data_IF_193616710402
#
_entry.id   IF_193616710402
#
_cell.length_a   1.000
_cell.length_b   1.000
_cell.length_c   1.000
_cell.angle_alpha   90.00
_cell.angle_beta   90.00
_cell.angle_gamma   90.00
#
_symmetry.space_group_name_H-M   'P 1'
#
loop_
_entity.id
_entity.type
_entity.pdbx_description
1 polymer ?
#
# COMPACT_ATOMS: atom_id res chain seq x y z
N UNK A 1 3.39 5.06 -31.21
CA UNK A 1 3.59 4.38 -30.84
C UNK A 1 3.84 4.04 -30.44
N UNK A 2 3.86 3.87 -29.98
CA UNK A 2 3.74 3.39 -29.75
C UNK A 2 3.72 2.64 -29.32
N UNK A 3 3.86 2.14 -29.71
CA UNK A 3 3.90 1.55 -29.87
C UNK A 3 4.20 1.36 -28.96
N UNK A 4 4.54 0.45 -29.15
CA UNK A 4 4.85 0.26 -29.04
C UNK A 4 4.41 0.42 -28.10
N UNK A 5 3.53 -0.68 -28.35
CA UNK A 5 2.90 -0.89 -27.74
C UNK A 5 2.98 -1.39 -25.92
N UNK A 6 3.00 -2.33 -25.79
CA UNK A 6 2.91 -2.93 -24.03
C UNK A 6 4.17 -1.65 -23.91
N UNK A 7 5.11 -1.66 -24.46
CA UNK A 7 6.07 -0.45 -24.26
C UNK A 7 5.18 0.95 -23.69
N UNK A 8 4.04 0.84 -24.32
CA UNK A 8 2.61 2.03 -24.45
C UNK A 8 2.09 1.92 -23.04
N UNK A 9 2.31 1.67 -21.45
CA UNK A 9 1.37 1.91 -20.62
C UNK A 9 1.26 3.32 -20.36
N UNK A 10 -0.28 3.16 -20.20
CA UNK A 10 -0.80 4.71 -19.75
C UNK A 10 -0.62 4.81 -18.80
N UNK A 11 -0.73 6.21 -18.81
CA UNK A 11 -0.74 7.13 -17.66
C UNK A 11 -1.84 6.75 -17.26
N UNK A 12 -2.14 6.93 -16.01
CA UNK A 12 -3.41 6.57 -14.99
C UNK A 12 -3.15 7.07 -13.62
N UNK A 13 -2.71 8.01 -13.48
CA UNK A 13 -2.57 8.35 -12.01
C UNK A 13 -3.70 8.65 -10.75
N UNK A 14 -5.06 8.46 -11.41
CA UNK A 14 -6.20 8.11 -11.04
C UNK A 14 -6.68 6.88 -10.35
N UNK A 15 -6.06 5.54 -11.10
CA UNK A 15 -6.66 4.23 -10.57
C UNK A 15 -4.93 4.19 -9.49
N UNK A 16 -3.78 4.88 -9.60
CA UNK A 16 -3.33 4.93 -8.97
C UNK A 16 -3.64 5.44 -7.24
N UNK A 17 -4.36 6.40 -7.45
CA UNK A 17 -4.88 7.17 -6.59
C UNK A 17 -6.03 6.00 -5.73
N UNK A 18 -6.62 5.58 -6.63
CA UNK A 18 -7.50 4.85 -5.86
C UNK A 18 -6.85 3.18 -5.48
N UNK A 19 -5.98 2.83 -6.11
CA UNK A 19 -5.15 1.98 -5.37
C UNK A 19 -4.25 2.01 -3.81
N UNK A 20 -4.22 3.01 -4.18
CA UNK A 20 -4.00 3.62 -2.47
C UNK A 20 -4.81 3.24 -1.64
N UNK A 21 -5.79 4.47 -2.27
CA UNK A 21 -7.41 4.58 -1.08
C UNK A 21 -7.87 3.36 -0.95
N UNK A 22 -8.21 2.64 -1.99
CA UNK A 22 -8.28 0.71 -1.44
C UNK A 22 -7.76 0.29 -0.23
N UNK A 23 -7.04 0.59 -0.20
CA UNK A 23 -6.27 0.18 1.56
C UNK A 23 -7.52 0.66 2.72
N UNK A 24 -8.10 1.45 2.32
CA UNK A 24 -9.00 1.72 3.45
C UNK A 24 -9.82 1.00 3.79
N UNK A 25 -10.66 0.19 2.55
CA UNK A 25 -11.27 -1.08 2.84
C UNK A 25 -11.18 -1.81 4.31
N UNK A 26 -10.02 -2.26 4.59
CA UNK A 26 -9.40 -2.89 5.89
C UNK A 26 -10.09 -1.94 6.95
N UNK A 27 -10.82 -1.18 7.05
CA UNK A 27 -11.40 -0.55 7.66
C UNK A 27 -12.95 -0.73 8.01
N UNK A 28 -13.45 -1.46 6.90
CA UNK A 28 -14.84 -1.94 6.82
C UNK A 28 -15.03 -3.54 6.28
N UNK A 29 -14.11 -4.27 5.60
CA UNK A 29 -14.03 -5.81 5.17
C UNK A 29 -12.92 -6.31 5.76
N UNK A 30 -12.18 -5.51 6.31
CA UNK A 30 -11.11 -6.53 7.07
C UNK A 30 -9.55 -6.66 6.14
N UNK A 31 -9.92 -7.30 4.93
CA UNK A 31 -9.09 -8.09 4.07
C UNK A 31 -9.25 -7.11 2.86
N UNK A 32 -10.17 -6.50 2.64
CA UNK A 32 -10.44 -5.90 1.55
C UNK A 32 -9.69 -4.64 1.05
N UNK A 33 -8.92 -4.45 1.90
CA UNK A 33 -7.80 -3.16 1.43
C UNK A 33 -6.39 -4.15 1.27
N UNK A 34 -5.94 -5.37 1.75
CA UNK A 34 -5.23 -5.82 0.65
C UNK A 34 -5.55 -6.70 -0.76
N UNK A 35 -6.96 -6.89 -0.34
CA UNK A 35 -6.83 -7.98 -2.06
C UNK A 35 -7.25 -6.91 -2.76
N UNK A 36 -7.74 -5.59 -3.20
CA UNK A 36 -8.28 -4.91 -3.63
C UNK A 36 -6.85 -4.51 -4.37
N UNK A 37 -5.91 -4.07 -4.12
CA UNK A 37 -4.60 -3.02 -4.59
C UNK A 37 -3.99 -4.67 -4.95
N UNK A 38 -3.68 -5.90 -4.11
CA UNK A 38 -3.41 -6.58 -4.58
C UNK A 38 -4.39 -7.54 -6.30
N UNK A 39 -5.25 -7.37 -6.50
CA UNK A 39 -5.70 -7.35 -7.26
C UNK A 39 -5.57 -6.60 -8.92
N UNK A 40 -5.56 -5.27 -8.52
CA UNK A 40 -5.46 -3.87 -9.56
C UNK A 40 -4.03 -3.88 -9.64
N UNK A 41 -2.88 -4.68 -9.01
CA UNK A 41 -1.79 -4.59 -9.07
C UNK A 41 -0.88 -6.12 -10.12
N UNK A 42 -1.70 -7.10 -9.90
CA UNK A 42 -1.67 -8.16 -10.68
C UNK A 42 -2.39 -7.92 -12.03
N UNK A 43 -3.08 -7.52 -12.10
CA UNK A 43 -4.15 -7.22 -13.76
C UNK A 43 -3.48 -5.97 -14.61
N UNK A 44 -2.76 -4.68 -13.61
CA UNK A 44 -2.44 -3.57 -14.67
C UNK A 44 -1.11 -3.45 -14.40
N UNK A 45 -0.39 -3.96 -13.60
CA UNK A 45 1.22 -3.68 -13.77
C UNK A 45 2.05 -3.24 -14.62
N UNK A 46 0.99 -3.92 -16.17
CA UNK A 46 2.32 -4.11 -17.71
C UNK A 46 1.19 -3.28 -18.44
N UNK A 47 0.26 -2.47 -17.49
CA UNK A 47 -0.81 -1.96 -18.46
C UNK A 47 -0.77 -0.63 -18.13
N UNK A 48 -0.56 -0.14 -17.11
CA UNK A 48 -0.28 1.58 -16.36
C UNK A 48 0.82 1.55 -15.80
N UNK A 49 1.54 2.85 -16.50
CA UNK A 49 2.29 3.53 -15.93
C UNK A 49 2.36 3.62 -14.18
N UNK A 50 3.59 2.95 -13.83
CA UNK A 50 4.15 3.40 -12.18
C UNK A 50 3.07 2.07 -11.40
N UNK A 51 2.27 1.01 -11.60
CA UNK A 51 1.30 0.55 -10.99
C UNK A 51 2.08 -0.46 -10.48
N UNK A 52 3.40 -1.15 -11.08
CA UNK A 52 4.58 -1.83 -10.74
C UNK A 52 4.77 -1.27 -9.46
N UNK A 53 5.51 -0.15 -9.25
CA UNK A 53 6.25 0.47 -8.41
C UNK A 53 5.08 0.60 -7.24
N UNK A 54 3.63 1.39 -7.51
CA UNK A 54 3.12 1.61 -6.63
C UNK A 54 2.33 0.32 -5.77
N UNK A 55 1.81 -0.54 -6.46
CA UNK A 55 1.03 -1.64 -6.22
C UNK A 55 2.26 -2.75 -5.53
N UNK A 56 3.38 -2.56 -5.57
CA UNK A 56 4.56 -3.36 -4.73
C UNK A 56 4.52 -2.38 -3.64
N UNK A 57 4.61 -1.34 -3.52
CA UNK A 57 4.74 -0.53 -2.51
C UNK A 57 3.87 -0.71 -1.45
N UNK A 58 2.49 -0.85 -2.05
CA UNK A 58 1.06 -0.59 -1.17
C UNK A 58 1.29 -2.47 -0.52
N UNK A 59 1.73 -3.34 -0.93
CA UNK A 59 1.43 -4.42 -0.47
C UNK A 59 2.90 -4.64 0.05
N UNK A 60 3.47 -4.31 -0.27
CA UNK A 60 4.96 -4.73 1.04
C UNK A 60 4.56 -3.69 2.49
N UNK A 61 3.77 -2.62 2.32
CA UNK A 61 3.24 -2.10 2.73
C UNK A 61 2.29 -2.51 4.28
N UNK A 62 1.48 -3.32 3.53
CA UNK A 62 0.31 -3.50 4.18
C UNK A 62 0.87 -5.00 4.97
N UNK A 63 1.48 -5.58 4.25
CA UNK A 63 2.55 -6.87 5.17
C UNK A 63 2.93 -6.86 6.22
N UNK A 64 3.61 -5.38 5.39
CA UNK A 64 4.56 -5.03 7.03
C UNK A 64 3.77 -4.92 8.53
N UNK A 65 2.47 -3.94 8.16
CA UNK A 65 1.79 -2.86 8.90
C UNK A 65 1.20 -4.35 9.54
N UNK A 66 1.23 -5.38 8.77
CA UNK A 66 0.06 -6.84 9.58
C UNK A 66 0.82 -7.52 10.79
N UNK A 67 2.66 -7.34 9.97
CA UNK A 67 3.29 -8.13 11.07
C UNK A 67 3.45 -6.94 12.02
N UNK A 68 3.43 -6.17 12.07
CA UNK A 68 3.87 -5.12 13.15
C UNK A 68 2.66 -5.06 14.74
N UNK A 69 1.68 -5.21 13.72
CA UNK A 69 -0.27 -5.06 14.25
C UNK A 69 0.50 -6.94 15.27
N UNK A 70 0.88 -7.85 14.73
CA UNK A 70 0.65 -9.23 15.39
C UNK A 70 2.05 -8.73 16.70
N UNK A 71 2.77 -8.01 16.55
CA UNK A 71 4.08 -8.21 17.14
C UNK A 71 3.75 -7.27 18.59
N UNK A 72 3.02 -6.03 18.00
CA UNK A 72 2.48 -5.62 19.22
C UNK A 72 1.81 -5.94 20.17
N UNK A 73 0.67 -7.09 19.35
CA UNK A 73 -0.02 -7.64 20.35
C UNK A 73 0.48 -8.46 21.22
N UNK A 74 1.69 -9.45 21.20
CA UNK A 74 2.28 -10.50 21.73
C UNK A 74 2.62 -9.41 22.67
N UNK A 75 3.55 -8.29 22.57
CA UNK A 75 3.87 -7.43 23.50
C UNK A 75 3.40 -6.66 24.89
N UNK A 76 2.00 -6.79 24.25
CA UNK A 76 1.54 -5.71 25.07
C UNK A 76 1.26 -6.42 26.47
N UNK A 77 0.49 -7.79 26.97
CA UNK A 77 0.50 -8.57 28.02
C UNK A 77 2.24 -8.49 28.87
N UNK A 78 2.69 -8.56 27.90
CA UNK A 78 4.73 -8.66 29.00
C UNK A 78 4.88 -7.57 29.43
N UNK A 79 4.87 -6.48 28.16
CA UNK A 79 5.48 -5.31 28.95
C UNK A 79 4.47 -3.57 29.04
N UNK A 80 3.48 -3.68 28.30
CA UNK A 80 2.86 -2.73 27.79
C UNK A 80 3.20 -1.94 26.89
N UNK A 81 4.58 -2.09 26.16
CA UNK A 81 5.34 -1.47 25.67
C UNK A 81 4.74 -1.95 23.84
N UNK A 82 3.64 -3.02 23.90
CA UNK A 82 3.67 -3.09 22.16
C UNK A 82 2.48 -2.07 22.41
N UNK A 83 1.82 -1.17 23.08
CA UNK A 83 0.67 -0.94 22.88
C UNK A 83 1.17 0.39 22.15
N UNK A 84 2.34 1.36 22.01
CA UNK A 84 3.16 2.15 21.40
C UNK A 84 3.17 1.76 19.87
N UNK A 85 3.63 0.96 19.84
CA UNK A 85 4.09 0.15 18.04
C UNK A 85 2.88 0.15 17.56
N UNK A 86 1.69 -0.30 18.27
CA UNK A 86 0.27 -1.04 17.98
C UNK A 86 -0.26 0.80 17.63
N UNK A 87 -0.24 1.48 18.30
CA UNK A 87 -0.67 2.68 18.12
C UNK A 87 0.01 3.46 16.84
N UNK A 88 1.23 3.53 16.85
CA UNK A 88 1.96 4.01 15.49
C UNK A 88 1.46 2.97 13.95
N UNK A 89 1.33 1.61 14.26
CA UNK A 89 0.85 0.92 13.22
C UNK A 89 -0.13 1.19 12.75
N UNK A 90 -0.98 2.00 13.45
CA UNK A 90 -2.92 2.10 13.44
C UNK A 90 -2.64 3.55 12.82
N UNK A 91 -2.02 4.39 12.90
CA UNK A 91 -1.61 6.07 12.65
C UNK A 91 -1.30 6.19 11.16
N UNK A 92 -0.38 5.21 10.60
CA UNK A 92 0.40 5.02 9.66
C UNK A 92 -0.32 4.15 8.71
N UNK A 93 -1.15 3.25 9.26
CA UNK A 93 -1.98 2.71 8.28
C UNK A 93 -3.21 3.59 7.93
N UNK A 94 -3.96 4.43 8.76
CA UNK A 94 -4.35 5.48 7.83
C UNK A 94 -4.07 6.53 7.21
N UNK A 95 -2.81 7.12 7.78
CA UNK A 95 -2.08 8.74 7.00
C UNK A 95 -1.73 8.10 5.61
N UNK A 96 -0.65 7.22 5.82
CA UNK A 96 0.19 6.98 4.84
C UNK A 96 -0.26 6.99 3.48
N UNK A 97 -1.01 5.81 3.62
CA UNK A 97 -2.35 5.48 2.13
C UNK A 97 -2.89 6.97 1.30
N UNK A 98 -2.94 8.00 2.43
CA UNK A 98 -3.64 8.61 2.25
C UNK A 98 -2.88 10.01 1.47
N UNK A 99 -1.44 9.99 1.77
CA UNK A 99 -0.44 11.07 2.11
C UNK A 99 0.33 10.31 0.43
N UNK A 100 -0.01 8.82 0.33
CA UNK A 100 1.14 8.25 -1.58
C UNK A 100 0.18 8.36 -2.16
N UNK A 101 -1.18 8.73 -2.18
CA UNK A 101 -3.06 8.85 -2.89
C UNK A 101 -2.39 9.86 -3.47
N UNK A 102 -2.11 11.41 -2.80
CA UNK A 102 -1.97 12.55 -2.78
C UNK A 102 -0.34 12.39 -3.94
N UNK A 103 0.21 11.90 -3.60
CA UNK A 103 1.71 11.70 -4.47
C UNK A 103 1.54 11.30 -5.97
N UNK A 104 0.44 9.83 -5.60
CA UNK A 104 0.40 9.38 -6.49
C UNK A 104 -0.90 10.32 -7.95
N UNK A 105 -1.59 11.04 -7.34
CA UNK A 105 -2.52 11.93 -7.91
C UNK A 105 -1.11 13.20 -8.58
N UNK A 106 -0.49 13.07 -7.90
CA UNK A 106 0.98 14.30 -8.92
C UNK A 106 2.21 13.44 -9.53
N UNK A 107 1.67 12.12 -9.67
CA UNK A 107 2.91 11.69 -10.74
C UNK A 107 4.24 11.29 -9.79
N UNK A 108 4.02 11.15 -8.56
CA UNK A 108 5.23 11.11 -7.39
C UNK A 108 5.23 9.51 -7.07
N UNK A 109 6.40 9.27 -7.02
CA UNK A 109 6.37 7.49 -6.42
C UNK A 109 6.21 7.63 -4.75
N UNK A 110 5.46 6.74 -4.84
CA UNK A 110 5.16 6.43 -3.19
C UNK A 110 6.01 6.55 -2.18
N UNK A 111 6.46 6.26 -1.00
CA UNK A 111 6.87 6.38 -0.08
C UNK A 111 6.13 5.91 1.77
N UNK A 112 6.00 5.01 1.77
CA UNK A 112 5.90 4.10 3.06
C UNK A 112 6.97 4.01 3.96
N UNK A 113 6.88 4.45 4.80
CA UNK A 113 8.05 4.24 6.26
C UNK A 113 7.74 2.87 6.63
N UNK A 114 8.91 2.56 7.16
CA UNK A 114 8.57 1.28 8.13
C UNK A 114 8.27 -0.20 7.48
N UNK A 115 7.92 -0.10 5.97
CA UNK A 115 7.78 -0.83 5.24
C UNK A 115 9.10 -1.90 4.76
N UNK A 116 8.60 -3.17 5.33
CA UNK A 116 9.30 -3.91 4.80
C UNK A 116 9.36 -4.68 3.11
N UNK A 117 10.73 -4.95 2.51
CA UNK A 117 10.54 -5.41 1.31
C UNK A 117 10.37 -6.40 0.89
N UNK A 118 8.78 -7.19 0.94
CA UNK A 118 8.27 -9.13 0.56
C UNK A 118 8.30 -8.63 -1.12
N UNK A 119 7.86 -7.59 -1.86
CA UNK A 119 8.30 -7.74 -3.49
C UNK A 119 9.04 -7.08 -4.07
N UNK A 120 9.92 -7.29 -4.68
CA UNK A 120 11.47 -6.77 -4.84
C UNK A 120 11.50 -6.30 -6.57
#
# INVERSE_FOLDING_TARGET
MESNYHTLKRTDNQLLVITHLAQMLTYVTGFGGLIVPLILWATQKDRVDGMDEHGKAIINFQLSMIIYFFLSIILIPVFFIGLLPLMLVCVLSFVMPIINAIKASNGELPSYPLSLSFIS
#
